data_IF_189877889195
#
_entry.id   IF_189877889195
#
_cell.length_a   1.000
_cell.length_b   1.000
_cell.length_c   1.000
_cell.angle_alpha   90.00
_cell.angle_beta   90.00
_cell.angle_gamma   90.00
#
_symmetry.space_group_name_H-M   'P 1'
#
loop_
_entity.id
_entity.type
_entity.pdbx_description
1 polymer ?
#
# COMPACT_ATOMS: atom_id res chain seq x y z
N UNK A 1 -25.02 -13.09 -16.70
CA UNK A 1 -23.68 -13.00 -16.04
C UNK A 1 -23.05 -14.44 -17.35
N UNK A 2 -21.69 -13.75 -18.20
CA UNK A 2 -21.54 -14.75 -19.27
C UNK A 2 -20.54 -15.51 -18.44
N UNK A 3 -20.37 -16.49 -18.36
CA UNK A 3 -19.34 -17.56 -17.95
C UNK A 3 -18.03 -16.99 -19.05
N UNK A 4 -17.11 -16.45 -18.59
CA UNK A 4 -15.75 -16.78 -19.35
C UNK A 4 -15.16 -18.12 -19.85
N UNK A 5 -15.59 -18.55 -20.73
CA UNK A 5 -15.86 -19.84 -20.90
C UNK A 5 -14.14 -19.64 -21.37
N UNK A 6 -13.08 -20.42 -20.71
CA UNK A 6 -11.48 -20.86 -20.73
C UNK A 6 -11.25 -21.99 -21.44
N UNK A 7 -10.58 -22.47 -21.99
CA UNK A 7 -10.73 -23.85 -22.63
C UNK A 7 -9.24 -24.03 -21.25
N UNK A 8 -9.13 -25.86 -21.21
CA UNK A 8 -8.09 -26.62 -20.30
C UNK A 8 -6.83 -25.70 -20.50
N UNK A 9 -6.24 -25.95 -21.63
CA UNK A 9 -4.76 -24.80 -22.18
C UNK A 9 -4.19 -24.01 -21.59
N UNK A 10 -5.67 -22.97 -21.92
CA UNK A 10 -6.10 -21.50 -21.13
C UNK A 10 -5.81 -21.59 -19.34
N UNK A 11 -6.98 -22.15 -18.62
CA UNK A 11 -6.95 -22.44 -17.32
C UNK A 11 -5.23 -23.09 -16.67
N UNK A 12 -4.87 -24.25 -17.62
CA UNK A 12 -3.85 -24.61 -17.16
C UNK A 12 -2.06 -23.47 -17.17
N UNK A 13 -2.57 -22.59 -18.45
CA UNK A 13 -1.80 -21.46 -18.30
C UNK A 13 -1.79 -20.74 -16.91
N UNK A 14 -2.95 -19.93 -16.90
CA UNK A 14 -3.69 -19.17 -15.74
C UNK A 14 -2.61 -19.65 -14.55
N UNK A 15 -3.00 -20.87 -13.93
CA UNK A 15 -2.81 -21.38 -13.10
C UNK A 15 -1.20 -21.08 -12.92
N UNK A 16 -0.38 -21.80 -13.80
CA UNK A 16 1.48 -21.52 -14.03
C UNK A 16 1.39 -20.44 -14.03
N UNK A 17 0.99 -19.42 -13.89
CA UNK A 17 1.27 -17.71 -13.63
C UNK A 17 1.29 -17.51 -12.70
N UNK A 18 0.32 -17.77 -12.14
CA UNK A 18 -0.19 -16.97 -10.79
C UNK A 18 0.98 -18.06 -10.05
N UNK A 19 1.54 -19.41 -10.31
CA UNK A 19 2.75 -19.99 -9.46
C UNK A 19 4.22 -19.57 -9.96
N UNK A 20 4.33 -18.47 -10.78
CA UNK A 20 5.30 -17.57 -11.35
C UNK A 20 5.88 -18.22 -11.89
N UNK A 21 5.73 -19.34 -12.66
CA UNK A 21 6.31 -20.35 -13.82
C UNK A 21 6.98 -18.78 -15.62
N UNK A 22 8.07 -19.25 -15.92
CA UNK A 22 8.08 -18.68 -17.13
C UNK A 22 7.07 -19.09 -18.26
N UNK A 23 7.24 -17.79 -19.51
CA UNK A 23 6.19 -18.38 -20.61
C UNK A 23 7.12 -19.45 -21.23
N UNK A 24 8.37 -19.81 -20.90
CA UNK A 24 8.83 -20.99 -22.09
C UNK A 24 8.41 -22.18 -20.90
N UNK A 25 8.75 -21.84 -19.85
CA UNK A 25 7.76 -23.33 -18.85
C UNK A 25 6.88 -23.93 -19.59
N UNK A 26 5.66 -22.65 -19.39
CA UNK A 26 4.23 -22.51 -19.70
C UNK A 26 4.09 -23.49 -21.45
N UNK A 27 4.62 -22.89 -22.04
CA UNK A 27 4.61 -23.04 -23.43
C UNK A 27 4.63 -24.13 -24.17
N UNK A 28 5.78 -25.30 -23.21
CA UNK A 28 6.46 -26.26 -23.02
C UNK A 28 5.02 -27.28 -22.34
N UNK A 29 4.89 -26.76 -21.20
CA UNK A 29 3.95 -27.58 -20.20
C UNK A 29 2.42 -27.73 -21.00
N UNK A 30 1.78 -26.80 -21.83
CA UNK A 30 0.76 -26.63 -22.22
C UNK A 30 0.30 -26.98 -23.83
N UNK A 31 1.40 -27.71 -24.19
CA UNK A 31 2.08 -27.64 -25.77
C UNK A 31 1.81 -26.73 -26.66
N UNK A 32 2.08 -25.42 -26.71
CA UNK A 32 1.90 -24.09 -27.71
C UNK A 32 3.17 -23.57 -28.14
N UNK A 33 3.35 -22.65 -28.74
CA UNK A 33 4.17 -21.60 -28.99
C UNK A 33 4.17 -20.40 -27.71
N UNK A 34 5.20 -19.81 -27.58
CA UNK A 34 5.67 -18.59 -26.79
C UNK A 34 4.64 -17.28 -27.23
N UNK A 35 4.18 -17.34 -28.40
CA UNK A 35 3.74 -16.54 -28.76
C UNK A 35 2.24 -16.49 -29.19
N UNK A 36 1.46 -17.73 -28.84
CA UNK A 36 0.04 -17.90 -28.76
C UNK A 36 -0.09 -17.65 -26.95
N UNK A 37 0.70 -18.09 -26.27
CA UNK A 37 0.55 -17.40 -24.98
C UNK A 37 0.43 -15.74 -24.66
N UNK A 38 1.33 -15.45 -25.34
CA UNK A 38 1.38 -13.92 -25.26
C UNK A 38 -0.09 -13.14 -25.95
N UNK A 39 -0.70 -13.96 -27.00
CA UNK A 39 -2.23 -13.78 -27.80
C UNK A 39 -2.77 -13.80 -26.91
N UNK A 40 -2.68 -14.87 -25.83
CA UNK A 40 -3.93 -15.33 -25.05
C UNK A 40 -3.74 -14.49 -23.67
N UNK A 41 -2.74 -13.80 -23.11
CA UNK A 41 -2.57 -13.05 -22.69
C UNK A 41 -2.87 -11.47 -22.75
N UNK A 42 -3.22 -11.47 -24.17
CA UNK A 42 -4.06 -9.58 -24.42
C UNK A 42 -5.33 -9.62 -24.63
N UNK A 43 -6.24 -11.34 -23.70
CA UNK A 43 -7.72 -11.48 -24.23
C UNK A 43 -7.89 -10.93 -23.19
N UNK A 44 -8.89 -10.12 -22.85
CA UNK A 44 -9.82 -9.19 -21.74
C UNK A 44 -10.52 -10.59 -20.86
N UNK A 45 -10.69 -11.39 -21.08
CA UNK A 45 -11.47 -12.71 -21.04
C UNK A 45 -10.63 -13.52 -19.61
N UNK A 46 -9.19 -13.66 -20.38
CA UNK A 46 -7.92 -14.27 -19.89
C UNK A 46 -7.14 -13.13 -18.79
N UNK A 47 -7.37 -12.03 -18.49
CA UNK A 47 -7.09 -11.09 -17.95
C UNK A 47 -7.67 -10.48 -16.94
N UNK A 48 -9.27 -10.66 -16.88
CA UNK A 48 -10.29 -10.59 -16.36
C UNK A 48 -9.69 -11.88 -15.13
N UNK A 49 -9.69 -13.24 -15.63
CA UNK A 49 -9.84 -14.49 -14.96
C UNK A 49 -8.03 -14.19 -13.83
N UNK A 50 -7.13 -13.86 -14.53
CA UNK A 50 -5.78 -13.58 -13.84
C UNK A 50 -6.04 -12.88 -12.56
N UNK A 51 -6.60 -11.48 -12.80
CA UNK A 51 -7.07 -10.67 -11.79
C UNK A 51 -7.94 -11.01 -10.50
N UNK A 52 -8.86 -11.76 -10.96
CA UNK A 52 -9.97 -12.43 -10.14
C UNK A 52 -8.98 -13.46 -8.89
N UNK A 53 -8.60 -14.17 -9.91
CA UNK A 53 -7.54 -15.31 -8.86
C UNK A 53 -6.63 -14.81 -7.66
N UNK A 54 -6.01 -13.36 -8.83
CA UNK A 54 -5.08 -12.61 -7.63
C UNK A 54 -5.68 -12.32 -6.94
N UNK A 55 -6.73 -12.11 -6.85
CA UNK A 55 -7.64 -11.07 -6.01
C UNK A 55 -7.75 -12.04 -4.82
N UNK A 56 -8.41 -13.25 -5.68
CA UNK A 56 -9.01 -14.08 -4.24
C UNK A 56 -8.32 -14.90 -3.59
N UNK A 57 -6.84 -15.18 -3.96
CA UNK A 57 -5.65 -15.13 -3.29
C UNK A 57 -5.19 -14.14 -2.00
N UNK A 58 -5.12 -12.95 -2.65
CA UNK A 58 -5.21 -11.40 -1.77
C UNK A 58 -6.18 -11.83 -0.64
N UNK A 59 -7.35 -12.10 -0.86
CA UNK A 59 -8.61 -12.32 0.46
C UNK A 59 -8.57 -13.62 1.25
N UNK A 60 -7.68 -14.72 0.33
CA UNK A 60 -7.76 -15.93 1.48
C UNK A 60 -6.31 -15.55 2.39
N UNK A 61 -5.25 -15.09 1.77
CA UNK A 61 -4.32 -14.46 2.77
C UNK A 61 -4.67 -13.02 3.99
N UNK A 62 -5.85 -12.52 3.63
CA UNK A 62 -6.51 -11.38 4.55
C UNK A 62 -7.10 -12.10 5.83
N UNK A 63 -7.80 -13.21 5.37
CA UNK A 63 -9.24 -14.29 5.95
C UNK A 63 -7.92 -14.53 7.06
N UNK A 64 -6.95 -15.18 6.40
CA UNK A 64 -5.85 -16.08 7.13
C UNK A 64 -6.02 -15.42 8.10
N UNK A 65 -4.90 -13.97 8.14
CA UNK A 65 -4.17 -13.37 9.22
C UNK A 65 -5.57 -12.90 10.12
N UNK A 66 -6.70 -11.80 9.32
CA UNK A 66 -7.96 -11.91 10.28
C UNK A 66 -8.63 -12.85 11.37
N UNK A 67 -8.52 -13.79 11.12
CA UNK A 67 -8.45 -15.01 12.26
C UNK A 67 -7.82 -14.48 13.24
N UNK A 68 -6.31 -14.74 13.50
CA UNK A 68 -5.29 -14.19 14.12
C UNK A 68 -5.66 -13.16 14.32
N UNK A 69 -5.96 -12.41 14.16
CA UNK A 69 -5.61 -10.77 14.39
C UNK A 69 -5.99 -10.67 16.48
N UNK A 70 -7.25 -10.94 17.05
CA UNK A 70 -7.04 -11.16 18.32
C UNK A 70 -5.50 -11.49 18.80
N UNK A 71 -5.28 -12.93 18.81
CA UNK A 71 -3.87 -13.31 18.82
C UNK A 71 -2.90 -12.46 19.05
N UNK A 72 -2.57 -11.73 18.11
CA UNK A 72 -1.62 -10.70 17.39
C UNK A 72 -1.63 -9.48 18.70
N UNK A 73 -3.01 -8.92 18.89
CA UNK A 73 -3.25 -7.97 19.85
C UNK A 73 -3.03 -8.55 21.03
N UNK A 74 -2.98 -9.50 21.67
CA UNK A 74 -3.02 -10.66 22.92
C UNK A 74 -1.46 -10.16 23.16
N UNK A 75 -0.52 -10.71 22.24
CA UNK A 75 1.10 -10.70 22.23
C UNK A 75 1.47 -9.32 22.23
N UNK A 76 0.98 -7.86 21.80
CA UNK A 76 0.89 -6.86 21.72
C UNK A 76 0.61 -6.28 23.45
N UNK A 77 -0.08 -6.95 23.83
CA UNK A 77 -0.41 -6.72 24.89
C UNK A 77 0.31 -7.24 26.39
N UNK A 78 1.07 -8.55 25.60
CA UNK A 78 2.19 -8.99 26.44
C UNK A 78 3.67 -8.02 26.61
N UNK A 79 3.85 -7.27 25.28
CA UNK A 79 5.16 -6.94 25.24
C UNK A 79 5.16 -5.43 25.95
N UNK A 80 3.40 -5.22 25.80
CA UNK A 80 3.09 -3.17 26.69
C UNK A 80 3.33 -3.74 28.16
N UNK A 81 3.24 -5.55 28.81
CA UNK A 81 3.34 -5.51 30.27
C UNK A 81 4.71 -5.41 30.60
N UNK A 82 5.65 -6.40 29.64
CA UNK A 82 6.86 -6.58 29.80
C UNK A 82 7.77 -5.02 30.64
N UNK A 83 8.09 -5.55 32.05
CA UNK A 83 9.54 -4.52 32.18
C UNK A 83 10.74 -4.79 32.15
N UNK A 84 11.02 -5.45 31.69
CA UNK A 84 12.99 -5.81 30.65
C UNK A 84 12.99 -5.37 30.14
N UNK A 85 12.40 -4.78 29.31
CA UNK A 85 12.58 -4.01 27.66
C UNK A 85 11.39 -2.60 27.88
N UNK A 86 12.18 -1.55 28.37
CA UNK A 86 10.77 -0.24 28.48
C UNK A 86 10.63 0.99 27.30
N UNK A 87 11.84 0.04 26.16
CA UNK A 87 11.27 0.65 24.90
C UNK A 87 10.56 0.10 24.32
N UNK A 88 10.74 -1.43 24.48
CA UNK A 88 9.59 -2.06 23.49
C UNK A 88 8.02 -1.61 24.37
N UNK A 89 7.93 -2.08 25.70
CA UNK A 89 6.81 -1.52 26.66
C UNK A 89 6.07 -0.27 26.41
N UNK A 90 7.44 0.85 26.17
CA UNK A 90 6.79 1.97 25.82
C UNK A 90 6.12 1.89 24.38
N UNK A 91 6.72 1.66 23.31
CA UNK A 91 6.33 1.31 22.01
C UNK A 91 5.08 0.98 21.96
N UNK A 92 5.41 -0.56 22.81
CA UNK A 92 3.80 -1.41 22.47
C UNK A 92 2.34 -0.01 22.71
N UNK A 93 2.93 0.05 24.54
CA UNK A 93 1.72 0.83 24.50
C UNK A 93 1.33 2.09 23.96
N UNK A 94 2.44 2.88 23.68
CA UNK A 94 2.14 3.96 22.32
C UNK A 94 1.12 3.37 21.36
N UNK A 95 1.45 2.24 20.53
CA UNK A 95 1.04 1.81 19.63
C UNK A 95 -0.81 1.44 20.41
N UNK A 96 -1.03 0.71 20.61
CA UNK A 96 -2.09 0.65 21.50
C UNK A 96 -3.07 1.72 21.49
N UNK A 97 -2.64 2.54 22.16
CA UNK A 97 -3.11 4.31 22.42
C UNK A 97 -3.40 4.90 21.35
N UNK A 98 -2.70 4.97 20.15
CA UNK A 98 -2.83 5.52 18.92
C UNK A 98 -3.48 5.13 18.24
N UNK A 99 -4.11 3.68 18.01
CA UNK A 99 -5.10 2.60 17.51
C UNK A 99 -6.35 3.54 17.92
N UNK A 100 -6.85 3.85 19.03
CA UNK A 100 -7.79 4.73 20.01
C UNK A 100 -8.16 5.85 19.53
N UNK A 101 -6.73 6.53 19.64
CA UNK A 101 -6.97 7.83 19.76
C UNK A 101 -6.55 8.80 18.62
N UNK A 102 -5.93 8.35 17.78
CA UNK A 102 -5.22 7.98 16.53
C UNK A 102 -3.93 9.24 16.62
N UNK A 103 -2.77 9.51 15.85
CA UNK A 103 -1.74 9.87 16.10
C UNK A 103 -1.95 11.58 16.44
N UNK A 104 -1.63 11.97 17.24
CA UNK A 104 -1.14 13.16 17.38
C UNK A 104 0.36 13.89 16.23
N UNK A 105 -0.37 13.81 15.03
CA UNK A 105 0.51 14.71 14.06
C UNK A 105 -0.01 15.87 13.86
N UNK A 106 1.01 16.92 14.61
CA UNK A 106 1.49 18.13 14.44
C UNK A 106 1.95 18.16 13.34
N UNK A 107 1.28 18.46 11.90
CA UNK A 107 1.45 18.67 10.45
C UNK A 107 1.28 20.38 10.20
N UNK A 108 2.39 20.88 10.85
CA UNK A 108 2.51 22.85 10.29
C UNK A 108 2.69 22.41 8.67
N UNK A 109 1.54 22.54 7.98
CA UNK A 109 0.81 22.56 6.59
C UNK A 109 1.43 24.60 6.41
N UNK A 110 3.09 24.26 6.00
CA UNK A 110 3.31 25.08 5.74
C UNK A 110 2.52 25.39 4.15
N UNK A 111 1.82 25.53 3.45
CA UNK A 111 0.90 25.82 2.03
C UNK A 111 1.86 26.63 1.47
N UNK A 112 3.00 26.34 0.86
CA UNK A 112 3.77 26.60 -0.30
C UNK A 112 2.88 26.61 -1.38
N UNK A 113 2.48 27.90 -1.65
CA UNK A 113 1.19 28.11 -3.11
C UNK A 113 2.23 28.35 -4.14
N UNK A 114 3.07 27.48 -4.83
CA UNK A 114 3.99 27.96 -6.09
C UNK A 114 3.03 28.06 -7.04
N UNK A 115 2.28 29.76 -6.78
CA UNK A 115 2.05 30.35 -7.86
C UNK A 115 2.62 31.24 -8.16
N UNK A 116 3.35 31.33 -9.40
CA UNK A 116 4.41 32.24 -9.92
C UNK A 116 3.57 33.49 -10.27
N UNK A 117 3.52 33.71 -9.72
CA UNK A 117 3.36 35.53 -9.24
C UNK A 117 4.51 36.00 -8.83
N UNK A 118 4.72 37.13 -9.59
CA UNK A 118 5.93 37.52 -9.72
C UNK A 118 6.14 38.70 -8.36
N UNK A 119 6.55 38.32 -7.49
CA UNK A 119 6.70 38.69 -5.88
C UNK A 119 7.71 40.09 -6.27
N UNK A 120 7.06 41.51 -6.04
CA UNK A 120 7.51 42.76 -5.60
C UNK A 120 8.87 42.58 -4.76
N UNK A 121 9.96 42.62 -4.46
CA UNK A 121 11.21 42.68 -4.25
C UNK A 121 10.95 43.85 -3.20
N UNK A 122 10.35 44.99 -3.21
CA UNK A 122 9.58 46.13 -2.52
C UNK A 122 8.96 45.67 -1.50
N UNK A 123 7.77 45.08 -2.19
CA UNK A 123 6.88 44.20 -0.62
C UNK A 123 7.30 43.52 0.30
N UNK A 124 8.17 42.91 -0.10
CA UNK A 124 9.19 42.06 0.80
C UNK A 124 10.26 42.44 1.63
N UNK A 125 10.70 43.85 1.10
CA UNK A 125 11.62 44.33 2.17
C UNK A 125 10.35 44.71 3.23
N UNK A 126 9.44 45.89 2.79
CA UNK A 126 8.98 46.94 3.53
C UNK A 126 7.98 46.02 4.64
N UNK A 127 7.81 44.25 4.02
CA UNK A 127 7.00 43.43 5.49
C UNK A 127 7.97 43.05 6.20
N UNK A 128 8.84 42.10 5.47
CA UNK A 128 10.28 42.58 6.65
C UNK A 128 10.74 43.49 7.90
N UNK A 129 10.70 44.84 7.18
CA UNK A 129 11.09 46.16 7.77
C UNK A 129 9.66 46.43 9.03
N UNK A 130 8.62 45.98 8.55
CA UNK A 130 7.43 45.65 9.57
C UNK A 130 7.25 44.77 10.59
N UNK A 131 7.74 43.66 10.40
CA UNK A 131 7.76 42.53 11.58
C UNK A 131 9.15 43.01 12.14
N UNK A 132 10.22 43.32 11.72
CA UNK A 132 11.72 43.75 12.98
C UNK A 132 11.33 45.22 13.61
N UNK A 133 9.75 45.82 13.23
CA UNK A 133 9.54 46.85 14.14
C UNK A 133 8.58 46.11 15.11
N UNK A 134 7.68 44.99 15.14
CA UNK A 134 6.75 44.44 16.01
C UNK A 134 7.45 43.84 16.81
N UNK A 135 8.86 43.20 16.42
CA UNK A 135 9.37 42.49 17.57
C UNK A 135 10.41 43.48 18.27
N UNK A 136 10.47 44.34 18.16
CA UNK A 136 11.46 45.55 19.56
C UNK A 136 10.31 46.01 20.14
N UNK A 137 8.95 45.57 19.84
CA UNK A 137 8.61 46.00 21.50
C UNK A 137 8.61 45.43 22.67
N UNK A 138 9.43 45.65 23.17
CA UNK A 138 9.72 45.05 24.95
C UNK A 138 8.35 45.58 25.86
#
# INVERSE_FOLDING_TARGET
MFSVVLNEKQEKMISMIIQGETIAAIARSVNVTRSTIYSWLNKDNIKAELNRRRQDIVNEGNNYILKDVKSYIDKIKELAKDKSDKRTCLAANQYLLNRVYGNTTSVAEIYSDDDSDNVDENELAEQLARFKRMGKIK
#
